data_IF_379679067063
#
_entry.id   IF_379679067063
#
_cell.length_a   1.000
_cell.length_b   1.000
_cell.length_c   1.000
_cell.angle_alpha   90.00
_cell.angle_beta   90.00
_cell.angle_gamma   90.00
#
_symmetry.space_group_name_H-M   'P 1'
#
loop_
_entity.id
_entity.type
_entity.pdbx_description
1 polymer ?
#
# COMPACT_ATOMS: atom_id res chain seq x y z
N UNK A 1 -10.68 13.98 16.06
CA UNK A 1 -10.85 14.51 14.49
C UNK A 1 -10.58 13.11 14.55
N UNK A 2 -11.19 12.50 13.04
CA UNK A 2 -10.54 11.13 12.13
C UNK A 2 -9.73 11.60 11.32
N UNK A 3 -8.50 10.44 10.90
CA UNK A 3 -8.21 10.66 9.88
C UNK A 3 -8.31 11.87 8.60
N UNK A 4 -7.89 12.94 8.46
CA UNK A 4 -8.15 13.58 7.84
C UNK A 4 -8.73 13.64 6.68
N UNK A 5 -9.57 13.58 5.89
CA UNK A 5 -9.31 13.61 4.28
C UNK A 5 -8.11 13.59 3.75
N UNK A 6 -7.08 14.60 4.43
CA UNK A 6 -5.96 14.74 3.54
C UNK A 6 -4.78 13.36 3.47
N UNK A 7 -5.10 12.35 4.30
CA UNK A 7 -4.68 11.36 4.28
C UNK A 7 -4.72 10.46 2.99
N UNK A 8 -6.24 9.82 2.99
CA UNK A 8 -6.73 9.42 2.20
C UNK A 8 -6.48 9.83 0.51
N UNK A 9 -6.26 11.05 0.25
CA UNK A 9 -5.83 11.82 -0.28
C UNK A 9 -4.35 11.90 -1.06
N UNK A 10 -3.79 12.12 0.04
CA UNK A 10 -2.07 11.77 -0.06
C UNK A 10 -2.18 9.99 -0.49
N UNK A 11 -2.26 9.68 0.19
CA UNK A 11 -2.84 7.93 -0.47
C UNK A 11 -3.08 7.65 -1.91
N UNK A 12 -4.14 8.49 -1.93
CA UNK A 12 -4.89 8.43 -3.23
C UNK A 12 -3.50 8.87 -4.91
N UNK A 13 -3.07 9.78 -4.19
CA UNK A 13 -2.15 10.83 -5.06
C UNK A 13 -0.73 9.86 -5.37
N UNK A 14 -0.34 9.03 -3.83
CA UNK A 14 0.79 8.24 -4.40
C UNK A 14 0.70 7.29 -5.01
N UNK A 15 -0.71 6.43 -5.11
CA UNK A 15 -0.80 5.21 -6.07
C UNK A 15 -1.32 5.46 -7.26
N UNK A 16 -1.80 7.10 -7.79
CA UNK A 16 -2.17 7.83 -8.93
C UNK A 16 -0.33 7.65 -9.70
N UNK A 17 0.27 8.19 -8.95
CA UNK A 17 1.79 8.44 -9.32
C UNK A 17 2.56 7.01 -9.28
N UNK A 18 2.13 6.39 -8.91
CA UNK A 18 2.79 4.55 -8.72
C UNK A 18 2.32 4.15 -10.65
N UNK A 19 1.01 4.23 -10.87
CA UNK A 19 0.31 3.72 -12.05
C UNK A 19 0.85 4.70 -13.36
N UNK A 20 1.36 6.10 -12.61
CA UNK A 20 1.79 6.93 -14.51
C UNK A 20 3.47 6.73 -14.32
N UNK A 21 3.93 6.48 -13.32
CA UNK A 21 5.55 5.81 -12.83
C UNK A 21 5.80 4.53 -13.77
N UNK A 22 4.61 3.47 -13.54
CA UNK A 22 4.60 2.16 -13.88
C UNK A 22 4.02 2.06 -15.75
N UNK A 23 3.57 2.87 -16.13
CA UNK A 23 3.03 3.05 -17.73
C UNK A 23 4.30 3.54 -18.28
N UNK A 24 5.20 4.56 -18.00
CA UNK A 24 6.38 5.23 -18.66
C UNK A 24 7.25 3.89 -18.21
N UNK A 25 7.52 3.27 -17.32
CA UNK A 25 8.59 2.00 -17.55
C UNK A 25 7.82 0.88 -18.57
N UNK A 26 6.83 0.93 -18.26
CA UNK A 26 6.41 -0.41 -19.50
C UNK A 26 6.09 0.33 -20.75
N UNK A 27 5.93 1.33 -21.18
CA UNK A 27 6.54 2.24 -21.93
C UNK A 27 8.06 1.76 -22.58
N UNK A 28 9.08 2.30 -22.11
CA UNK A 28 10.41 1.89 -21.69
C UNK A 28 11.06 0.44 -22.46
N UNK A 29 10.25 -0.25 -21.77
CA UNK A 29 10.72 -1.60 -21.73
C UNK A 29 10.22 -2.27 -22.93
N UNK A 30 8.86 -1.90 -23.31
CA UNK A 30 8.80 -2.52 -24.55
C UNK A 30 9.56 -1.35 -26.10
N UNK A 31 9.90 -0.48 -25.63
CA UNK A 31 10.29 0.06 -26.66
C UNK A 31 12.34 -0.20 -27.05
N UNK A 32 12.72 -0.92 -25.63
CA UNK A 32 13.98 -1.78 -25.78
C UNK A 32 14.23 -3.22 -26.38
N UNK A 33 12.50 -3.71 -26.15
CA UNK A 33 12.57 -5.44 -26.52
C UNK A 33 12.47 -5.22 -28.17
N UNK A 34 11.81 -4.23 -28.99
CA UNK A 34 11.69 -3.98 -29.82
C UNK A 34 12.84 -3.59 -30.53
N UNK A 35 13.76 -2.31 -30.24
CA UNK A 35 14.93 -2.51 -30.51
C UNK A 35 16.03 -3.66 -30.49
N UNK A 36 16.02 -4.37 -29.60
CA UNK A 36 16.91 -5.97 -30.08
C UNK A 36 16.30 -6.87 -30.83
N UNK A 37 14.87 -6.71 -31.76
CA UNK A 37 14.39 -7.74 -32.47
C UNK A 37 13.66 -8.92 -31.29
N UNK A 38 13.58 -8.67 -30.55
CA UNK A 38 12.26 -9.26 -29.79
C UNK A 38 10.98 -8.94 -29.70
N UNK A 39 10.04 -10.24 -30.62
CA UNK A 39 8.76 -9.70 -30.25
C UNK A 39 8.44 -9.72 -28.39
N UNK A 40 7.50 -8.78 -28.27
CA UNK A 40 7.36 -8.33 -27.14
C UNK A 40 6.74 -9.93 -26.62
N UNK A 41 7.75 -10.50 -25.58
CA UNK A 41 6.62 -11.82 -25.33
C UNK A 41 5.93 -11.71 -24.05
N UNK A 42 4.84 -12.60 -24.46
CA UNK A 42 3.95 -13.14 -23.45
C UNK A 42 4.44 -13.20 -22.10
N UNK A 43 5.11 -12.95 -21.85
CA UNK A 43 5.66 -13.10 -20.36
C UNK A 43 5.73 -11.34 -20.25
N UNK A 44 6.11 -10.61 -20.88
CA UNK A 44 6.11 -9.20 -20.27
C UNK A 44 4.87 -8.59 -20.32
N UNK A 45 3.74 -9.00 -21.13
CA UNK A 45 2.15 -8.70 -20.79
C UNK A 45 2.02 -9.03 -20.04
N UNK A 46 2.60 -10.75 -19.34
CA UNK A 46 1.90 -11.37 -18.03
C UNK A 46 2.19 -10.50 -16.90
N UNK A 47 3.56 -9.45 -16.99
CA UNK A 47 4.38 -9.42 -15.77
C UNK A 47 3.52 -7.48 -15.70
N UNK A 48 3.22 -7.20 -17.46
CA UNK A 48 2.39 -6.13 -16.69
C UNK A 48 0.86 -5.74 -16.24
N UNK A 49 0.36 -7.39 -16.50
CA UNK A 49 -0.97 -7.61 -15.86
C UNK A 49 -0.91 -8.07 -14.50
N UNK A 50 -0.01 -8.55 -13.98
CA UNK A 50 0.83 -9.24 -12.31
C UNK A 50 0.43 -7.71 -11.87
N UNK A 51 1.21 -6.79 -12.38
CA UNK A 51 1.65 -5.57 -11.35
C UNK A 51 0.79 -4.56 -11.42
N UNK A 52 -0.41 -4.79 -12.13
CA UNK A 52 -1.98 -3.96 -12.41
C UNK A 52 -2.79 -4.03 -11.54
N UNK A 53 -2.86 -5.91 -11.58
CA UNK A 53 -3.73 -6.39 -10.27
C UNK A 53 -3.20 -6.38 -8.99
N UNK A 54 -2.14 -6.37 -9.07
CA UNK A 54 -1.55 -6.37 -7.61
C UNK A 54 -1.53 -5.17 -6.47
N UNK A 55 -1.77 -3.50 -7.51
CA UNK A 55 -1.52 -2.60 -7.30
C UNK A 55 -2.87 -2.31 -6.82
N UNK A 56 -3.80 -2.81 -8.05
CA UNK A 56 -5.27 -2.61 -7.87
C UNK A 56 -6.10 -3.17 -6.65
N UNK A 57 -5.60 -4.25 -6.35
CA UNK A 57 -6.48 -5.15 -4.95
C UNK A 57 -5.37 -4.13 -3.90
N UNK A 58 -4.17 -4.23 -4.16
CA UNK A 58 -3.91 -3.18 -2.37
C UNK A 58 -4.51 -1.93 -2.73
N UNK A 59 -4.84 -1.31 -3.62
CA UNK A 59 -5.25 -0.10 -3.70
C UNK A 59 -6.86 -0.33 -2.84
N UNK A 60 -7.58 -1.29 -3.39
CA UNK A 60 -8.65 -1.65 -2.63
C UNK A 60 -8.84 -2.43 -1.46
N UNK A 61 -7.78 -3.16 -1.02
CA UNK A 61 -7.64 -3.72 0.79
C UNK A 61 -7.68 -2.20 0.95
N UNK A 62 -6.57 -0.86 0.65
CA UNK A 62 -6.41 -0.11 1.51
C UNK A 62 -7.96 1.09 1.41
N UNK A 63 -8.47 0.93 0.43
CA UNK A 63 -9.68 1.90 0.10
C UNK A 63 -10.76 1.46 1.14
N UNK A 64 -10.80 0.21 1.21
CA UNK A 64 -12.12 -0.63 2.05
C UNK A 64 -11.49 -0.54 3.45
N UNK A 65 -10.59 -0.13 3.73
CA UNK A 65 -9.93 0.09 5.12
C UNK A 65 -10.27 1.74 5.58
N UNK A 66 -10.71 2.53 4.52
CA UNK A 66 -10.44 3.96 4.74
C UNK A 66 -12.37 4.21 4.63
N UNK A 67 -12.92 3.40 3.62
CA UNK A 67 -14.35 4.23 3.38
C UNK A 67 -15.49 3.03 3.77
N UNK A 68 -15.01 2.01 4.36
CA UNK A 68 -15.63 0.47 4.49
C UNK A 68 -15.39 0.45 6.20
N UNK A 69 -14.00 1.25 6.69
CA UNK A 69 -14.04 1.12 8.20
C UNK A 69 -13.30 -0.35 7.98
N UNK A 70 -13.39 -1.35 7.43
CA UNK A 70 -12.77 -2.36 7.67
C UNK A 70 -11.22 -3.13 7.98
N UNK A 71 -11.01 -2.72 8.90
CA UNK A 71 -9.65 -2.85 9.89
C UNK A 71 -9.05 -4.35 9.17
N UNK A 72 -9.28 -5.81 9.05
CA UNK A 72 -9.34 -6.57 8.78
C UNK A 72 -8.39 -6.82 6.79
N UNK A 73 -9.18 -5.84 6.77
CA UNK A 73 -8.16 -5.21 4.85
C UNK A 73 -6.89 -4.90 5.07
N UNK A 74 -6.38 -4.31 6.35
CA UNK A 74 -5.48 -3.83 6.42
C UNK A 74 -3.80 -4.78 6.56
N UNK A 75 -4.40 -5.99 6.96
CA UNK A 75 -3.25 -7.24 7.01
C UNK A 75 -2.69 -7.43 5.13
N UNK A 76 -3.75 -7.89 4.57
CA UNK A 76 -3.60 -8.10 3.83
C UNK A 76 -3.07 -6.87 2.59
N UNK A 77 -3.16 -5.77 2.77
CA UNK A 77 -2.20 -4.69 2.57
C UNK A 77 -0.97 -4.89 2.82
N UNK A 78 -0.33 -4.64 4.17
CA UNK A 78 0.47 -5.16 4.32
C UNK A 78 1.31 -5.63 3.88
N UNK A 79 0.70 -7.28 3.79
CA UNK A 79 1.61 -8.19 2.96
C UNK A 79 1.72 -8.17 1.67
N UNK A 80 0.90 -7.61 0.58
CA UNK A 80 1.07 -7.51 -0.49
C UNK A 80 2.05 -6.41 -0.66
N UNK A 81 1.97 -5.36 -0.39
CA UNK A 81 2.60 -3.93 -0.36
C UNK A 81 4.35 -4.23 0.34
N UNK A 82 4.33 -4.77 1.39
CA UNK A 82 5.66 -5.42 2.53
C UNK A 82 6.17 -6.10 1.25
N UNK A 83 5.83 -7.30 0.46
CA UNK A 83 6.40 -8.62 -0.24
C UNK A 83 6.97 -7.64 -1.75
N UNK A 84 6.08 -6.41 -1.99
CA UNK A 84 6.64 -5.94 -3.12
C UNK A 84 8.18 -4.69 -2.81
N UNK A 85 7.84 -4.26 -1.86
CA UNK A 85 8.90 -3.35 -1.40
C UNK A 85 10.23 -4.28 -0.53
N UNK A 86 10.14 -5.37 -0.16
CA UNK A 86 11.28 -6.12 0.15
C UNK A 86 12.00 -6.69 -1.28
N UNK A 87 10.66 -7.70 -2.10
CA UNK A 87 11.32 -8.26 -3.38
C UNK A 87 11.93 -6.84 -4.34
N UNK A 88 11.52 -5.84 -4.21
CA UNK A 88 12.28 -4.14 -5.11
C UNK A 88 13.64 -3.90 -4.42
N UNK A 89 13.48 -4.05 -3.29
CA UNK A 89 14.69 -3.80 -2.67
C UNK A 89 16.03 -4.53 -2.41
N UNK A 90 15.66 -5.77 -2.79
CA UNK A 90 16.43 -7.13 -2.95
C UNK A 90 16.86 -7.17 -4.38
N UNK A 91 15.93 -6.59 -5.22
CA UNK A 91 16.60 -6.76 -6.85
C UNK A 91 17.24 -5.52 -7.35
N UNK A 92 17.12 -4.24 -6.12
CA UNK A 92 18.23 -3.04 -6.33
C UNK A 92 19.90 -3.45 -6.78
N UNK A 93 20.56 -4.21 -6.37
CA UNK A 93 21.50 -4.46 -6.17
C UNK A 93 21.63 -5.20 -7.95
N UNK A 94 20.86 -5.94 -8.51
CA UNK A 94 21.10 -6.81 -9.82
C UNK A 94 20.88 -5.91 -10.97
N UNK A 95 20.52 -4.56 -10.62
CA UNK A 95 20.18 -3.85 -11.83
C UNK A 95 21.11 -2.90 -12.55
N UNK A 96 20.97 -2.99 -13.95
CA UNK A 96 22.30 -1.86 -14.54
C UNK A 96 21.91 -0.69 -14.83
N UNK A 97 20.24 -0.09 -14.11
CA UNK A 97 19.63 1.06 -14.26
C UNK A 97 19.10 1.29 -13.19
N UNK A 98 20.01 1.36 -12.25
CA UNK A 98 19.15 1.39 -10.42
C UNK A 98 18.19 2.71 -10.44
N UNK A 99 18.82 3.56 -11.05
CA UNK A 99 17.84 4.99 -11.05
C UNK A 99 16.50 5.16 -11.74
N UNK A 100 16.62 4.60 -13.08
CA UNK A 100 15.16 4.31 -13.49
C UNK A 100 14.34 3.72 -12.69
N UNK A 101 14.91 2.32 -12.05
CA UNK A 101 13.89 1.55 -10.70
C UNK A 101 13.74 2.04 -9.62
N UNK A 102 14.31 3.00 -9.07
CA UNK A 102 14.22 3.97 -8.39
C UNK A 102 13.12 4.73 -8.24
N UNK A 103 13.15 5.44 -9.45
CA UNK A 103 11.95 6.55 -9.53
C UNK A 103 10.20 5.91 -9.89
N UNK A 104 10.46 4.16 -10.31
CA UNK A 104 9.26 3.74 -10.27
C UNK A 104 8.66 3.08 -8.77
N UNK A 105 9.94 2.51 -8.00
CA UNK A 105 9.90 1.96 -6.70
C UNK A 105 9.55 2.83 -5.65
N UNK A 106 9.87 4.54 -5.68
CA UNK A 106 9.31 5.50 -4.88
C UNK A 106 8.35 5.99 -4.10
N UNK A 107 7.31 6.02 -4.98
CA UNK A 107 6.02 6.23 -4.63
C UNK A 107 5.81 4.90 -4.10
N UNK A 108 5.85 3.71 -4.44
CA UNK A 108 5.55 2.53 -3.76
C UNK A 108 6.30 2.29 -1.96
N UNK A 109 7.26 2.72 -1.82
CA UNK A 109 8.17 3.12 -1.19
C UNK A 109 7.74 4.28 -0.05
N UNK A 110 7.11 5.00 -0.23
CA UNK A 110 6.55 6.05 0.38
C UNK A 110 5.54 6.09 0.47
N UNK A 111 4.44 5.41 -0.38
CA UNK A 111 2.97 5.04 -0.03
C UNK A 111 2.75 3.73 0.92
N UNK A 112 3.69 3.05 1.16
CA UNK A 112 3.50 1.88 2.04
C UNK A 112 4.43 2.53 3.47
N UNK A 113 5.58 3.25 3.60
CA UNK A 113 6.11 3.95 4.84
C UNK A 113 5.01 5.15 5.41
N UNK A 114 4.24 6.01 4.26
CA UNK A 114 3.47 6.78 5.12
C UNK A 114 1.92 5.76 5.42
N UNK A 115 1.41 4.83 5.26
CA UNK A 115 0.35 3.99 5.71
C UNK A 115 0.89 3.22 6.79
N UNK A 116 2.51 2.70 7.30
CA UNK A 116 2.55 2.06 8.39
C UNK A 116 2.77 3.37 9.43
N UNK A 117 3.40 4.66 8.91
CA UNK A 117 3.58 5.96 9.66
C UNK A 117 2.10 6.00 10.35
N UNK A 118 0.87 6.00 9.99
CA UNK A 118 -0.19 6.52 10.36
C UNK A 118 -1.13 5.17 10.81
N UNK A 119 -0.82 3.94 11.52
CA UNK A 119 -1.42 3.10 11.69
C UNK A 119 -1.50 3.17 13.01
N UNK A 120 -0.78 3.72 14.07
CA UNK A 120 -1.47 4.27 15.31
C UNK A 120 -2.54 4.68 15.21
N UNK A 121 -2.90 5.96 14.56
CA UNK A 121 -4.04 6.70 14.28
C UNK A 121 -5.66 5.28 13.65
N UNK A 122 -4.99 4.85 12.86
CA UNK A 122 -5.65 3.90 12.13
C UNK A 122 -6.09 2.88 13.19
N UNK A 123 -5.51 2.07 14.05
CA UNK A 123 -5.31 1.25 15.50
C UNK A 123 -6.72 2.04 16.59
N UNK A 124 -6.40 3.56 16.56
CA UNK A 124 -7.40 4.08 17.49
C UNK A 124 -8.65 4.30 16.97
N UNK A 125 -8.79 4.20 15.94
CA UNK A 125 -10.01 4.40 14.77
C UNK A 125 -11.09 3.14 15.37
N UNK A 126 -10.06 1.75 15.02
CA UNK A 126 -10.88 0.78 15.80
C UNK A 126 -11.11 0.51 16.68
N UNK A 127 -10.37 0.78 18.06
CA UNK A 127 -11.30 1.02 19.03
C UNK A 127 -12.47 1.87 19.53
N UNK A 128 -12.42 3.42 18.89
CA UNK A 128 -13.40 4.15 19.04
C UNK A 128 -14.44 3.44 18.05
N UNK A 129 -14.52 2.88 17.03
CA UNK A 129 -15.69 2.02 16.14
C UNK A 129 -16.13 0.89 16.83
N UNK A 130 -15.08 0.08 17.54
CA UNK A 130 -15.63 -1.14 18.65
C UNK A 130 -16.84 -0.68 19.54
N UNK A 131 -16.47 0.44 20.06
CA UNK A 131 -16.55 1.29 21.33
C UNK A 131 -18.14 1.55 21.35
N UNK A 132 -18.32 2.45 20.19
CA UNK A 132 -19.40 3.22 19.72
C UNK A 132 -20.65 1.52 19.05
N UNK A 133 -19.90 0.37 18.36
CA UNK A 133 -20.68 -0.59 17.91
C UNK A 133 -21.36 -1.26 19.44
N UNK A 134 -20.87 -1.28 20.41
CA UNK A 134 -20.81 -2.10 21.34
C UNK A 134 -21.84 -1.04 22.68
N UNK A 135 -21.87 0.06 22.34
CA UNK A 135 -22.54 1.12 23.35
C UNK A 135 -21.61 1.18 24.73
N UNK A 136 -20.56 0.76 24.57
CA UNK A 136 -19.76 1.07 26.07
C UNK A 136 -19.42 1.72 26.25
N UNK A 137 -19.85 2.79 27.78
CA UNK A 137 -19.85 3.85 28.67
C UNK A 137 -18.65 3.88 28.91
N UNK A 138 -18.44 5.16 28.94
CA UNK A 138 -17.40 5.55 29.31
C UNK A 138 -16.06 5.43 29.98
N UNK A 139 -16.74 4.69 31.35
CA UNK A 139 -16.03 4.04 32.42
C UNK A 139 -15.44 2.42 32.21
N UNK A 140 -16.18 1.66 31.17
CA UNK A 140 -15.98 0.48 30.62
C UNK A 140 -14.77 0.69 29.66
N UNK A 141 -14.61 2.04 29.10
CA UNK A 141 -13.83 2.24 28.04
C UNK A 141 -12.49 2.48 28.26
N UNK A 142 -12.69 2.94 30.04
CA UNK A 142 -11.22 2.87 30.58
C UNK A 142 -10.98 1.79 31.15
N UNK A 143 -11.61 1.35 31.72
CA UNK A 143 -11.25 -0.25 32.06
C UNK A 143 -10.57 -1.43 31.29
N UNK A 144 -10.86 -1.03 30.07
CA UNK A 144 -10.47 -2.53 29.22
C UNK A 144 -9.06 -1.91 28.44
N UNK A 145 -8.88 -0.73 28.47
CA UNK A 145 -7.46 0.31 28.13
C UNK A 145 -6.69 0.27 29.13
N UNK A 146 -7.24 0.43 30.66
CA UNK A 146 -6.35 -0.39 31.87
C UNK A 146 -5.86 -1.84 31.71
N UNK A 147 -6.57 -2.17 31.53
CA UNK A 147 -6.58 -4.01 31.92
C UNK A 147 -5.24 -4.30 29.94
N UNK A 148 -5.66 -3.98 29.31
CA UNK A 148 -4.71 -4.02 28.09
C UNK A 148 -3.18 -3.62 28.59
N UNK A 149 -3.08 -2.65 29.81
CA UNK A 149 -1.85 -2.02 29.81
C UNK A 149 -1.14 -2.90 31.02
N UNK A 150 -1.91 -3.24 31.82
CA UNK A 150 -1.38 -4.34 32.73
C UNK A 150 -0.91 -5.64 32.44
N UNK A 151 -1.60 -5.99 31.23
CA UNK A 151 -1.27 -7.37 30.70
C UNK A 151 -0.03 -7.16 29.84
N UNK A 152 0.75 -6.07 29.65
CA UNK A 152 2.03 -5.89 29.06
C UNK A 152 3.05 -5.52 29.91
#
# INVERSE_FOLDING_TARGET
MLYSNNSYRYFSFLYALRFIAYIIYMKLLVSKLNRVGSKVSSISLYLALMFFLNTFLSFLAFSNVFISKKLKLFIPYIVIEGHMVLYSTALLPFLTRSYIFLSCIFPLMLAYFFVLYNYDNISKLDMAMETNKYNLSEIKQRGIKVSIILIR
#
